data_IF_016691188796
#
_entry.id   IF_016691188796
#
_cell.length_a   1.000
_cell.length_b   1.000
_cell.length_c   1.000
_cell.angle_alpha   90.00
_cell.angle_beta   90.00
_cell.angle_gamma   90.00
#
_symmetry.space_group_name_H-M   'P 1'
#
loop_
_entity.id
_entity.type
_entity.pdbx_description
1 polymer ?
#
# COMPACT_ATOMS: atom_id res chain seq x y z
N UNK A 1 -24.82 -37.59 11.61
CA UNK A 1 -24.95 -36.54 10.60
C UNK A 1 -25.05 -35.16 11.40
N UNK A 2 -24.31 -34.87 11.14
CA UNK A 2 -23.76 -33.54 11.33
C UNK A 2 -23.95 -32.63 10.14
N UNK A 3 -24.82 -31.59 10.22
CA UNK A 3 -24.58 -30.46 9.11
C UNK A 3 -23.51 -29.33 9.36
N UNK A 4 -22.29 -29.57 8.99
CA UNK A 4 -21.58 -28.72 9.04
C UNK A 4 -21.60 -27.15 8.20
N UNK A 5 -22.22 -26.17 8.81
CA UNK A 5 -22.76 -24.65 7.88
C UNK A 5 -21.78 -24.53 7.26
N UNK A 6 -21.95 -24.41 6.20
CA UNK A 6 -20.92 -23.75 5.00
C UNK A 6 -20.73 -22.34 5.64
N UNK A 7 -19.63 -21.83 5.67
CA UNK A 7 -19.17 -20.21 5.79
C UNK A 7 -19.00 -19.87 4.92
N UNK A 8 -19.81 -18.93 4.90
CA UNK A 8 -20.90 -18.26 3.27
C UNK A 8 -19.06 -17.59 3.45
N UNK A 9 -19.25 -17.64 1.73
CA UNK A 9 -17.80 -17.49 0.98
C UNK A 9 -18.12 -15.48 1.05
N UNK A 10 -17.55 -14.91 1.62
CA UNK A 10 -17.11 -13.43 1.82
C UNK A 10 -17.46 -12.68 0.29
N UNK A 11 -18.46 -11.66 0.42
CA UNK A 11 -18.98 -11.26 -0.68
C UNK A 11 -17.86 -10.28 -1.46
N UNK A 12 -17.53 -10.85 -2.79
CA UNK A 12 -16.46 -10.32 -3.72
C UNK A 12 -16.54 -8.95 -3.63
N UNK A 13 -15.45 -8.27 -2.56
CA UNK A 13 -15.26 -6.86 -2.66
C UNK A 13 -14.18 -6.75 -3.67
N UNK A 14 -14.97 -5.67 -4.47
CA UNK A 14 -13.96 -5.10 -5.49
C UNK A 14 -13.08 -4.44 -5.40
N UNK A 15 -12.43 -4.29 -4.71
CA UNK A 15 -11.06 -3.56 -4.31
C UNK A 15 -9.72 -4.40 -4.54
N UNK A 16 -9.85 -6.00 -4.72
CA UNK A 16 -8.89 -6.90 -4.69
C UNK A 16 -8.31 -7.02 -5.97
N UNK A 17 -9.46 -6.67 -6.71
CA UNK A 17 -9.41 -7.05 -8.52
C UNK A 17 -8.55 -6.00 -9.12
N UNK A 18 -8.59 -4.31 -8.83
CA UNK A 18 -7.97 -3.25 -9.27
C UNK A 18 -6.12 -3.55 -9.54
N UNK A 19 -6.14 -4.16 -8.20
CA UNK A 19 -4.71 -3.89 -7.94
C UNK A 19 -4.05 -5.31 -7.99
N UNK A 20 -3.30 -5.87 -9.11
CA UNK A 20 -2.70 -6.61 -9.67
C UNK A 20 -1.08 -6.94 -9.23
N UNK A 21 -0.55 -7.55 -8.54
CA UNK A 21 0.94 -7.50 -8.16
C UNK A 21 2.05 -6.75 -9.26
N UNK A 22 1.02 -6.90 -10.77
CA UNK A 22 2.48 -6.66 -11.49
C UNK A 22 1.98 -4.76 -11.93
N UNK A 23 0.69 -4.12 -11.77
CA UNK A 23 0.80 -3.20 -11.68
C UNK A 23 1.48 -2.99 -10.47
N UNK A 24 1.57 -3.58 -8.93
CA UNK A 24 1.95 -2.42 -7.74
C UNK A 24 3.54 -2.28 -8.35
N UNK A 25 4.56 -3.90 -8.88
CA UNK A 25 5.90 -3.12 -9.53
C UNK A 25 5.85 -2.25 -10.51
N UNK A 26 4.66 -2.70 -11.63
CA UNK A 26 5.27 -1.42 -12.85
C UNK A 26 4.65 -0.24 -12.13
N UNK A 27 4.07 0.09 -10.91
CA UNK A 27 4.31 1.52 -10.32
C UNK A 27 4.47 1.92 -8.93
N UNK A 28 5.58 0.93 -8.31
CA UNK A 28 6.58 1.27 -7.58
C UNK A 28 7.36 2.47 -7.31
N UNK A 29 7.00 3.06 -6.31
CA UNK A 29 7.76 4.15 -6.33
C UNK A 29 9.67 3.99 -5.90
N UNK A 30 10.62 4.45 -6.45
CA UNK A 30 11.73 4.27 -6.30
C UNK A 30 12.64 5.12 -6.28
N UNK A 31 13.73 5.64 -5.41
CA UNK A 31 14.06 7.03 -5.37
C UNK A 31 14.66 7.67 -4.25
N UNK A 32 14.71 8.66 -4.29
CA UNK A 32 15.63 9.62 -2.70
C UNK A 32 14.49 10.54 -2.68
N UNK A 33 13.79 11.59 -4.20
CA UNK A 33 13.17 12.62 -3.85
C UNK A 33 11.73 12.24 -3.23
N UNK A 34 11.66 12.79 -2.10
CA UNK A 34 10.57 13.05 -1.19
C UNK A 34 9.42 13.49 -1.97
N UNK A 35 9.36 14.03 -2.76
CA UNK A 35 8.09 15.07 -3.77
C UNK A 35 7.47 13.32 -4.36
N UNK A 36 8.37 12.69 -5.13
CA UNK A 36 8.09 11.36 -6.03
C UNK A 36 7.33 10.64 -4.96
N UNK A 37 7.93 10.19 -4.01
CA UNK A 37 7.32 9.37 -2.55
C UNK A 37 5.60 10.06 -2.06
N UNK A 38 5.80 11.11 -2.04
CA UNK A 38 4.33 11.97 -1.46
C UNK A 38 3.19 11.99 -2.41
N UNK A 39 3.55 11.77 -3.66
CA UNK A 39 2.62 12.43 -4.59
C UNK A 39 1.99 10.40 -4.82
N UNK A 40 3.25 9.75 -5.01
CA UNK A 40 2.23 8.15 -5.12
C UNK A 40 1.64 8.07 -3.71
N UNK A 41 1.85 8.25 -2.47
CA UNK A 41 0.94 8.05 -1.28
C UNK A 41 -0.27 8.64 -1.67
N UNK A 42 -0.28 10.26 -1.40
CA UNK A 42 -1.35 10.72 -1.63
C UNK A 42 -2.24 10.65 -3.42
N UNK A 43 -1.61 9.51 -4.18
CA UNK A 43 -2.58 9.03 -5.19
C UNK A 43 -3.28 8.08 -4.66
N UNK A 44 -2.67 6.63 -3.70
CA UNK A 44 -3.23 5.95 -2.71
C UNK A 44 -4.22 6.34 -2.07
N UNK A 45 -4.52 7.58 -1.20
CA UNK A 45 -5.08 7.84 -0.28
C UNK A 45 -6.32 8.37 -0.92
N UNK A 46 -6.29 9.10 -2.29
CA UNK A 46 -7.38 9.94 -3.18
C UNK A 46 -7.84 9.16 -3.24
N UNK A 47 -8.24 7.75 -3.70
CA UNK A 47 -8.70 6.62 -3.83
C UNK A 47 -9.70 6.15 -2.63
N UNK A 48 -9.32 6.47 -1.16
CA UNK A 48 -10.01 6.55 -0.50
C UNK A 48 -9.67 4.54 0.53
N UNK A 49 -8.32 4.34 -0.25
CA UNK A 49 -7.44 3.27 0.16
C UNK A 49 -6.60 3.37 1.48
N UNK A 50 -6.17 2.84 2.37
CA UNK A 50 -5.50 2.30 3.30
C UNK A 50 -3.67 2.48 2.61
N UNK A 51 -3.13 3.20 2.67
CA UNK A 51 -1.72 2.50 1.95
C UNK A 51 -0.97 1.72 2.84
N UNK A 52 -0.64 0.58 2.25
CA UNK A 52 0.53 0.05 2.84
C UNK A 52 2.31 0.39 1.72
N UNK A 53 2.80 0.51 2.76
CA UNK A 53 4.51 1.01 2.34
C UNK A 53 5.40 -0.56 2.74
N UNK A 54 5.98 -1.12 1.86
CA UNK A 54 6.72 -2.19 2.10
C UNK A 54 8.30 -1.52 1.47
N UNK A 55 9.07 -1.70 2.32
CA UNK A 55 10.56 -1.05 2.02
C UNK A 55 11.32 -2.78 1.74
N UNK A 56 12.29 -2.92 0.50
CA UNK A 56 12.93 -3.93 0.80
C UNK A 56 14.64 -3.31 0.82
N UNK A 57 14.80 -2.32 1.44
CA UNK A 57 16.20 -2.07 1.98
C UNK A 57 16.56 -3.00 2.96
N UNK A 58 17.72 -3.21 2.64
CA UNK A 58 18.45 -3.99 3.55
C UNK A 58 18.09 -3.95 5.30
N UNK A 59 18.40 -2.45 5.70
CA UNK A 59 17.64 -1.99 6.70
C UNK A 59 16.67 -1.20 6.76
N UNK A 60 15.43 -1.49 7.09
CA UNK A 60 14.41 -1.23 7.11
C UNK A 60 14.20 0.26 8.07
N UNK A 61 15.06 0.03 8.70
CA UNK A 61 15.20 1.56 9.58
C UNK A 61 14.98 2.72 9.09
N UNK A 62 15.95 2.63 8.05
CA UNK A 62 17.04 3.85 7.15
C UNK A 62 15.53 4.39 6.02
N UNK A 63 14.31 3.94 5.64
CA UNK A 63 13.35 4.06 4.83
C UNK A 63 12.33 4.25 6.14
N UNK A 64 11.88 3.59 7.26
CA UNK A 64 10.72 4.06 8.31
C UNK A 64 11.35 6.12 8.73
N UNK A 65 12.47 5.75 8.94
CA UNK A 65 13.10 7.21 9.01
C UNK A 65 13.14 8.40 7.91
N UNK A 66 13.47 7.88 7.48
CA UNK A 66 13.09 8.52 5.89
C UNK A 66 11.99 9.01 5.55
N UNK A 67 10.89 8.01 5.77
CA UNK A 67 9.44 8.51 5.82
C UNK A 67 8.42 9.45 6.52
N UNK A 68 8.98 8.65 7.88
CA UNK A 68 8.72 9.99 9.17
C UNK A 68 9.13 10.96 9.19
N UNK A 69 10.36 11.17 8.44
CA UNK A 69 10.73 12.64 8.45
C UNK A 69 10.48 13.82 7.36
N UNK A 70 10.45 12.78 5.82
CA UNK A 70 10.21 13.74 4.77
C UNK A 70 9.10 13.62 4.09
N UNK A 71 8.22 12.62 4.23
CA UNK A 71 7.31 12.40 3.75
C UNK A 71 5.72 12.23 4.34
N UNK A 72 5.46 11.39 5.34
CA UNK A 72 4.19 11.57 6.30
C UNK A 72 3.93 12.84 6.82
N UNK A 73 4.94 13.78 7.42
CA UNK A 73 4.44 15.02 7.97
C UNK A 73 3.92 16.01 6.77
N UNK A 74 3.95 15.80 5.51
CA UNK A 74 3.54 16.44 4.11
C UNK A 74 2.70 16.53 3.68
N UNK A 75 2.17 15.01 4.09
CA UNK A 75 0.53 14.06 3.74
C UNK A 75 -0.45 15.09 3.88
N UNK A 76 -1.23 15.12 3.19
CA UNK A 76 -2.72 16.59 3.85
C UNK A 76 -3.94 15.79 4.02
#
# INVERSE_FOLDING_TARGET
MRQESARSPLPDHPAHARTSREWVLANWTVGTDPATHISAIQAVLDTGAVPFVHFTQDDPLIAIEYYRTNVLPKLA
#
